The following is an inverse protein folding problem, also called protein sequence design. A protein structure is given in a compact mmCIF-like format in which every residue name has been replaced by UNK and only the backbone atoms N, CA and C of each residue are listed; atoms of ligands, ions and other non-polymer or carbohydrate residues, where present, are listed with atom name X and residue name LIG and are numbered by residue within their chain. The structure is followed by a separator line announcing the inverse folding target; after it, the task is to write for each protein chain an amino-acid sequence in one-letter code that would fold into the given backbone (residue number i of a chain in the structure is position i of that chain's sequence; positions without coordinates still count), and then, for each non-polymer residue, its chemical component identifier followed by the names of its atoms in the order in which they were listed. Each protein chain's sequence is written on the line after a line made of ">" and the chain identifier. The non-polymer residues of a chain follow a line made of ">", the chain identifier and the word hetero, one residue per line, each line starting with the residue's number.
data_IF_614912442898
#
_entry.id   IF_614912442898
#
_cell.length_a   1.000
_cell.length_b   1.000
_cell.length_c   1.000
_cell.angle_alpha   90.00
_cell.angle_beta   90.00
_cell.angle_gamma   90.00
#
_symmetry.space_group_name_H-M   'P 1'
#
loop_
_entity.id
_entity.type
_entity.pdbx_description
1 polymer ?
#
# COMPACT_ATOMS: atom_id res chain seq x y z
N UNK A 1 42.72 -8.38 -15.52
CA UNK A 1 42.12 -7.15 -14.82
C UNK A 1 41.97 -5.98 -16.06
N UNK A 2 41.01 -5.72 -16.44
CA UNK A 2 40.47 -4.80 -17.46
C UNK A 2 40.22 -3.75 -17.13
N UNK A 3 40.46 -3.30 -15.91
CA UNK A 3 40.13 -1.89 -14.95
C UNK A 3 38.32 -1.65 -15.20
N UNK A 4 37.92 -2.20 -15.67
CA UNK A 4 36.29 -2.19 -15.57
C UNK A 4 36.26 -1.64 -14.03
N UNK A 5 35.32 -0.75 -13.66
CA UNK A 5 34.31 -0.35 -12.48
C UNK A 5 33.42 -0.88 -12.47
N UNK A 6 33.23 -2.33 -11.69
CA UNK A 6 31.68 -2.67 -11.42
C UNK A 6 31.15 -2.18 -10.05
N UNK A 7 29.50 -1.95 -10.35
CA UNK A 7 28.91 -1.36 -9.44
C UNK A 7 28.65 -2.30 -8.43
N UNK A 8 28.75 -2.42 -7.26
CA UNK A 8 28.97 -3.66 -6.19
C UNK A 8 27.61 -3.39 -5.68
N UNK A 9 27.23 -1.83 -5.22
CA UNK A 9 25.95 -1.83 -4.48
C UNK A 9 26.36 -0.41 -3.93
N UNK A 10 25.27 -0.04 -2.61
CA UNK A 10 25.36 0.85 -2.13
C UNK A 10 26.15 0.69 -0.69
N UNK A 11 27.11 1.53 -0.33
CA UNK A 11 27.05 1.01 1.32
C UNK A 11 26.37 1.94 2.27
N UNK A 12 25.31 2.63 1.91
CA UNK A 12 24.23 3.53 2.27
C UNK A 12 23.18 2.15 2.19
N UNK A 13 22.58 1.96 3.65
CA UNK A 13 21.87 1.65 3.13
C UNK A 13 20.10 2.01 2.41
N UNK A 14 20.25 2.73 1.98
CA UNK A 14 19.41 4.00 1.05
C UNK A 14 18.73 2.12 0.01
N UNK A 15 17.12 2.68 -0.66
CA UNK A 15 16.49 1.54 -1.14
C UNK A 15 15.68 2.73 -2.26
N UNK A 16 15.59 2.41 -3.77
CA UNK A 16 14.80 2.70 -4.72
C UNK A 16 13.32 1.75 -5.06
N UNK A 17 12.50 2.24 -4.32
CA UNK A 17 11.24 1.75 -4.21
C UNK A 17 10.60 2.21 -5.06
N UNK A 18 9.86 1.99 -6.17
CA UNK A 18 8.24 2.97 -6.79
C UNK A 18 8.96 4.43 -7.28
N UNK A 19 10.21 4.98 -7.59
CA UNK A 19 10.96 5.38 -7.78
C UNK A 19 11.26 6.63 -6.81
N UNK A 20 10.98 6.33 -5.66
CA UNK A 20 11.57 6.67 -4.39
C UNK A 20 12.29 6.82 -3.83
N UNK A 21 13.33 7.60 -2.94
CA UNK A 21 14.73 7.10 -2.56
C UNK A 21 14.17 7.23 -1.00
N UNK A 22 14.69 5.84 -0.50
CA UNK A 22 14.41 6.01 1.03
C UNK A 22 15.40 5.41 1.77
N UNK A 23 15.59 6.08 2.87
CA UNK A 23 16.85 5.83 4.16
C UNK A 23 15.93 4.89 4.90
N UNK A 24 15.94 3.68 4.92
CA UNK A 24 15.76 2.43 5.99
C UNK A 24 15.74 3.26 7.10
N UNK A 25 16.95 3.66 7.71
CA UNK A 25 17.47 4.33 8.81
C UNK A 25 16.59 5.20 9.48
N UNK A 26 16.09 6.35 8.86
CA UNK A 26 15.58 7.22 8.93
C UNK A 26 13.97 6.00 9.72
N UNK A 27 13.07 5.60 8.96
CA UNK A 27 12.02 4.87 10.23
C UNK A 27 12.30 4.02 11.04
N UNK A 28 13.70 3.23 10.99
CA UNK A 28 13.91 3.09 11.89
C UNK A 28 14.14 4.02 13.02
N UNK A 29 14.57 4.94 12.80
CA UNK A 29 15.14 6.42 14.02
C UNK A 29 13.51 6.37 14.63
N UNK A 30 12.27 6.46 13.75
CA UNK A 30 11.00 7.00 14.16
C UNK A 30 10.60 5.75 14.95
N UNK A 31 10.33 4.65 14.24
CA UNK A 31 10.08 3.10 15.16
C UNK A 31 10.37 3.15 15.95
N UNK A 32 12.00 3.33 16.80
CA UNK A 32 12.54 3.59 17.52
C UNK A 32 12.01 4.75 18.73
N UNK A 33 11.23 5.42 18.05
CA UNK A 33 10.42 6.31 19.67
C UNK A 33 9.35 6.20 20.01
N UNK A 34 8.93 4.74 19.22
CA UNK A 34 7.62 4.72 20.08
C UNK A 34 7.29 4.03 21.09
N UNK A 35 7.12 4.25 22.58
CA UNK A 35 7.04 3.61 23.43
C UNK A 35 7.32 2.02 23.74
N UNK A 36 6.56 1.54 22.98
CA UNK A 36 6.26 0.08 23.15
C UNK A 36 7.36 -0.55 22.07
N UNK A 37 8.01 -0.08 21.56
CA UNK A 37 9.37 -0.59 20.59
C UNK A 37 10.23 -0.56 21.45
N UNK A 38 10.73 -1.72 21.58
CA UNK A 38 12.34 -1.90 22.22
C UNK A 38 13.69 -1.56 20.90
N UNK A 39 13.08 -2.87 20.10
CA UNK A 39 14.15 -2.75 18.78
C UNK A 39 13.54 -2.81 17.78
N UNK A 40 13.84 -2.14 16.48
CA UNK A 40 13.13 -2.12 15.21
C UNK A 40 14.06 -2.63 14.18
N UNK A 41 13.89 -2.83 12.90
CA UNK A 41 14.59 -3.42 11.61
C UNK A 41 14.01 -2.92 10.71
N UNK A 42 14.24 -2.30 9.40
CA UNK A 42 13.26 -2.16 8.29
C UNK A 42 14.11 -2.55 7.68
N UNK A 43 13.73 -3.84 6.47
CA UNK A 43 14.29 -4.33 5.15
C UNK A 43 13.19 -4.09 4.24
N UNK A 44 13.99 -4.19 2.29
CA UNK A 44 13.06 -4.15 1.31
C UNK A 44 12.80 -5.89 1.25
N UNK A 45 11.54 -6.38 1.17
CA UNK A 45 11.38 -7.90 0.70
C UNK A 45 10.83 -7.58 -0.81
N UNK A 46 10.80 -8.91 -1.09
CA UNK A 46 10.33 -8.87 -2.88
C UNK A 46 10.15 -9.94 -2.81
N UNK A 47 8.50 -9.66 -2.82
CA UNK A 47 7.69 -10.97 -3.09
C UNK A 47 7.44 -11.66 -4.10
N UNK A 48 7.85 -11.11 -5.01
CA UNK A 48 7.61 -10.73 -6.68
C UNK A 48 8.43 -10.45 -7.24
N UNK A 49 9.07 -10.84 -8.32
CA UNK A 49 10.02 -9.63 -9.28
C UNK A 49 9.60 -8.44 -9.60
N UNK A 50 10.00 -7.28 -9.06
CA UNK A 50 10.17 -6.11 -9.17
C UNK A 50 9.02 -5.16 -7.86
N UNK A 51 8.25 -6.34 -7.61
CA UNK A 51 7.61 -5.62 -5.94
C UNK A 51 8.22 -5.94 -5.19
N UNK A 52 8.80 -4.44 -4.69
CA UNK A 52 9.91 -4.17 -3.73
C UNK A 52 8.78 -3.62 -2.70
N UNK A 53 9.11 -3.81 -1.30
CA UNK A 53 7.53 -3.14 -0.28
C UNK A 53 8.91 -3.12 1.33
N UNK A 54 8.51 -2.34 2.05
CA UNK A 54 9.65 -1.76 3.07
C UNK A 54 8.55 -3.55 4.01
N UNK A 55 8.99 -3.88 4.97
CA UNK A 55 8.88 -4.65 6.08
C UNK A 55 9.86 -4.34 7.10
N UNK A 56 9.04 -4.04 8.15
CA UNK A 56 9.06 -3.86 9.53
C UNK A 56 9.26 -4.92 10.46
N UNK A 57 10.28 -5.30 10.92
CA UNK A 57 10.65 -6.26 12.23
C UNK A 57 10.31 -5.61 13.46
N UNK A 58 9.26 -5.59 14.24
CA UNK A 58 9.83 -4.78 15.56
C UNK A 58 9.75 -6.14 16.91
N UNK A 59 10.99 -5.48 17.58
CA UNK A 59 10.96 -6.49 19.14
C UNK A 59 9.84 -5.73 20.33
N UNK A 60 9.20 -6.70 20.73
CA UNK A 60 7.87 -5.80 21.56
C UNK A 60 7.93 -6.75 22.23
N UNK A 61 7.56 -6.43 24.04
CA UNK A 61 7.05 -6.99 24.87
C UNK A 61 5.52 -6.74 25.42
N UNK A 62 5.21 -5.33 24.83
CA UNK A 62 4.04 -4.79 25.13
C UNK A 62 2.90 -5.38 24.06
N UNK A 63 1.80 -4.93 24.29
CA UNK A 63 0.02 -5.82 23.54
C UNK A 63 -0.14 -4.18 22.57
N UNK A 64 1.22 -4.11 21.51
CA UNK A 64 1.22 -3.07 20.17
C UNK A 64 0.44 -4.12 18.92
N UNK A 65 0.00 -3.33 18.36
CA UNK A 65 -0.15 -3.83 16.95
C UNK A 65 0.01 -3.35 15.79
N UNK A 66 -0.03 -3.58 14.64
CA UNK A 66 0.72 -3.28 13.30
C UNK A 66 0.06 -2.03 13.05
N UNK A 67 -0.90 -1.89 13.12
CA UNK A 67 -2.05 -0.28 13.16
C UNK A 67 -1.47 0.45 13.57
N UNK A 68 -1.50 0.07 15.10
CA UNK A 68 -0.61 1.67 15.67
C UNK A 68 0.78 1.90 15.66
N UNK A 69 1.44 0.91 15.17
CA UNK A 69 2.85 1.48 14.44
C UNK A 69 2.75 2.43 13.57
N UNK A 70 1.48 1.76 12.08
CA UNK A 70 1.21 2.05 11.31
C UNK A 70 0.85 3.71 11.34
N UNK A 71 -0.25 3.93 12.11
CA UNK A 71 -0.74 5.51 12.53
C UNK A 71 0.61 6.25 13.31
N UNK A 72 1.60 5.63 13.97
CA UNK A 72 2.15 6.21 14.82
C UNK A 72 3.13 6.75 13.69
N UNK A 73 3.70 6.16 12.45
CA UNK A 73 4.73 6.61 11.79
C UNK A 73 3.89 7.61 10.60
N UNK A 74 2.45 7.24 10.20
CA UNK A 74 2.52 8.15 9.65
C UNK A 74 1.56 9.90 10.19
N UNK A 75 2.25 10.11 11.35
CA UNK A 75 2.08 11.37 11.56
C UNK A 75 3.26 12.21 11.18
N UNK A 76 4.16 11.41 11.40
CA UNK A 76 5.91 11.87 11.12
C UNK A 76 6.36 11.61 9.49
N UNK A 77 5.72 10.65 8.90
CA UNK A 77 6.54 10.41 7.37
C UNK A 77 5.68 10.12 6.62
N UNK A 78 5.85 10.48 5.39
CA UNK A 78 5.41 10.18 4.14
C UNK A 78 4.89 9.12 3.89
N UNK A 79 3.73 8.49 3.11
CA UNK A 79 2.99 7.41 3.02
C UNK A 79 3.98 6.17 2.38
N UNK A 80 4.70 6.58 0.81
CA UNK A 80 5.71 5.66 0.77
C UNK A 80 6.81 5.59 1.35
N UNK A 81 6.63 5.86 2.77
CA UNK A 81 8.09 5.63 3.55
C UNK A 81 7.41 4.63 4.67
N UNK A 82 6.15 4.47 4.56
CA UNK A 82 5.73 3.54 5.74
C UNK A 82 5.76 1.99 5.49
N UNK A 83 5.88 0.86 6.42
CA UNK A 83 6.36 -0.14 6.04
C UNK A 83 4.73 -0.90 5.83
N UNK A 84 4.63 -1.81 4.72
CA UNK A 84 3.40 -2.14 4.47
C UNK A 84 3.13 -3.29 5.36
N UNK A 85 4.19 -4.10 5.91
CA UNK A 85 3.95 -5.18 7.01
C UNK A 85 4.45 -4.92 7.90
N UNK A 86 4.32 -5.19 9.37
CA UNK A 86 4.84 -4.92 10.49
C UNK A 86 4.62 -6.52 10.78
N UNK A 87 5.89 -7.03 11.23
CA UNK A 87 5.87 -8.35 11.93
C UNK A 87 6.72 -7.82 13.50
N UNK A 88 5.76 -8.97 14.36
CA UNK A 88 5.84 -8.34 16.21
C UNK A 88 6.12 -9.44 16.39
N UNK A 89 7.63 -9.46 16.63
CA UNK A 89 8.75 -10.69 17.40
C UNK A 89 9.10 -10.36 19.04
N UNK A 90 8.63 -11.00 19.77
CA UNK A 90 9.30 -11.16 21.03
C UNK A 90 11.11 -10.18 21.12
N UNK A 91 11.80 -11.25 20.23
CA UNK A 91 12.98 -9.83 19.78
C UNK A 91 13.43 -10.50 18.22
N UNK A 92 14.28 -9.76 18.40
CA UNK A 92 15.45 -9.63 16.99
C UNK A 92 16.49 -10.72 17.27
N UNK A 93 16.74 -11.60 16.18
CA UNK A 93 18.21 -12.17 15.57
C UNK A 93 18.94 -11.49 16.07
N UNK A 94 20.15 -11.74 16.93
CA UNK A 94 21.23 -11.06 17.00
C UNK A 94 22.63 -11.93 16.31
N UNK A 95 23.52 -10.78 15.43
CA UNK A 95 24.50 -11.96 15.50
C UNK A 95 25.82 -11.95 16.62
N UNK A 96 26.58 -12.81 16.71
CA UNK A 96 27.78 -12.89 17.84
C UNK A 96 28.21 -11.65 18.50
N UNK A 97 28.11 -10.64 17.56
CA UNK A 97 29.05 -9.43 17.86
C UNK A 97 27.21 -8.13 18.67
N UNK A 98 26.42 -8.68 18.82
CA UNK A 98 25.13 -8.27 19.28
C UNK A 98 24.56 -7.09 18.30
N UNK A 99 24.86 -7.54 16.56
CA UNK A 99 24.02 -6.42 15.70
C UNK A 99 22.75 -7.23 14.86
N UNK A 100 21.76 -6.58 14.84
CA UNK A 100 20.67 -7.37 13.79
C UNK A 100 20.99 -8.61 12.89
N UNK A 101 20.78 -9.75 13.23
CA UNK A 101 20.81 -10.53 12.05
C UNK A 101 20.08 -10.53 10.88
N UNK A 102 20.22 -9.07 10.15
CA UNK A 102 18.94 -9.79 8.85
C UNK A 102 18.83 -10.41 8.02
N UNK A 103 19.51 -11.71 8.35
CA UNK A 103 19.42 -12.93 7.23
C UNK A 103 18.75 -14.33 8.23
N UNK A 104 18.92 -13.82 9.76
CA UNK A 104 18.14 -15.02 10.20
C UNK A 104 17.08 -13.97 10.64
N UNK A 105 16.37 -13.35 10.21
CA UNK A 105 14.98 -12.91 10.02
C UNK A 105 13.81 -13.67 9.91
N UNK A 106 12.67 -13.38 10.25
CA UNK A 106 11.92 -15.21 9.60
C UNK A 106 11.06 -14.14 8.39
N UNK A 107 11.23 -15.24 6.98
CA UNK A 107 10.84 -14.75 5.80
C UNK A 107 9.37 -14.02 6.10
N UNK A 108 8.60 -13.00 6.05
CA UNK A 108 7.29 -12.49 5.73
C UNK A 108 6.52 -13.93 4.92
N UNK A 109 6.07 -14.79 5.97
CA UNK A 109 5.84 -16.19 5.37
C UNK A 109 4.33 -16.00 5.04
N UNK A 110 3.99 -16.20 3.53
CA UNK A 110 2.55 -16.68 3.35
C UNK A 110 2.13 -18.22 4.60
N UNK A 111 2.72 -18.63 5.31
CA UNK A 111 2.44 -19.70 6.03
C UNK A 111 2.51 -19.03 7.73
N UNK A 112 2.20 -17.93 7.80
CA UNK A 112 1.63 -17.02 8.84
C UNK A 112 -0.31 -16.66 8.62
N UNK A 113 0.22 -16.41 7.16
CA UNK A 113 -1.25 -16.44 6.58
C UNK A 113 -2.49 -17.65 6.80
N UNK A 114 -1.44 -18.63 7.00
CA UNK A 114 -2.40 -20.23 7.13
C UNK A 114 -2.93 -20.48 8.51
N UNK A 115 -2.57 -20.06 9.23
CA UNK A 115 -2.95 -19.95 10.98
C UNK A 115 -4.56 -19.51 11.02
N UNK A 116 -4.41 -18.08 10.15
CA UNK A 116 -5.49 -17.26 10.88
C UNK A 116 -6.35 -16.94 9.46
N UNK A 117 -6.10 -18.44 8.05
CA UNK A 117 -7.01 -17.85 6.97
C UNK A 117 -8.31 -18.49 7.27
N UNK A 118 -9.15 -16.91 7.39
CA UNK A 118 -10.35 -17.32 6.96
C UNK A 118 -11.40 -17.24 5.72
N UNK A 119 -11.95 -18.13 5.23
CA UNK A 119 -12.49 -18.33 3.66
C UNK A 119 -13.57 -16.76 3.88
N UNK A 120 -13.37 -16.61 2.17
CA UNK A 120 -14.87 -15.49 2.24
C UNK A 120 -16.25 -16.09 2.23
N UNK A 121 -17.14 -15.53 3.11
CA UNK A 121 -17.91 -16.22 3.45
C UNK A 121 -19.36 -15.94 2.27
N UNK A 122 -19.11 -14.73 1.85
CA UNK A 122 -19.98 -14.42 0.96
C UNK A 122 -19.59 -14.10 -0.69
N UNK A 123 -21.15 -14.23 -1.39
CA UNK A 123 -21.02 -14.41 -2.83
C UNK A 123 -19.58 -12.78 -3.19
N UNK A 124 -20.09 -11.99 -2.54
CA UNK A 124 -19.36 -10.52 -2.64
C UNK A 124 -17.67 -11.22 -1.81
N UNK A 125 -17.72 -11.25 -1.04
CA UNK A 125 -15.99 -11.56 -0.69
C UNK A 125 -15.63 -12.37 -1.52
N UNK A 126 -16.28 -13.31 -1.75
CA UNK A 126 -15.11 -14.51 -3.40
C UNK A 126 -14.57 -13.85 -4.03
N UNK A 127 -16.10 -12.53 -4.59
CA UNK A 127 -15.39 -11.64 -5.52
C UNK A 127 -14.30 -11.02 -5.08
N UNK A 128 -14.61 -10.17 -4.40
CA UNK A 128 -13.51 -8.99 -3.70
C UNK A 128 -11.79 -9.96 -3.60
N UNK A 129 -12.00 -10.89 -3.27
CA UNK A 129 -10.83 -12.08 -2.91
C UNK A 129 -10.66 -12.17 -4.19
N UNK A 130 -11.05 -12.88 -5.19
CA UNK A 130 -10.89 -13.24 -6.69
C UNK A 130 -10.02 -11.83 -7.20
N UNK A 131 -10.37 -10.99 -7.20
CA UNK A 131 -9.81 -9.71 -7.95
C UNK A 131 -8.71 -9.12 -6.60
N UNK A 132 -8.77 -9.16 -5.82
CA UNK A 132 -7.36 -8.99 -4.71
C UNK A 132 -6.01 -10.01 -5.40
N UNK A 133 -6.59 -11.62 -5.51
CA UNK A 133 -5.68 -12.47 -5.73
C UNK A 133 -5.06 -12.16 -7.49
N UNK A 134 -6.37 -11.76 -8.59
CA UNK A 134 -5.65 -11.72 -9.68
C UNK A 134 -4.52 -10.39 -9.34
N UNK A 135 -5.13 -9.37 -9.12
CA UNK A 135 -4.29 -8.16 -8.46
C UNK A 135 -2.49 -7.98 -7.95
N UNK A 136 -2.92 -8.66 -6.25
CA UNK A 136 -1.99 -9.08 -5.97
C UNK A 136 -1.10 -10.23 -6.42
N UNK A 137 -1.43 -11.01 -7.07
CA UNK A 137 -0.87 -12.36 -7.68
C UNK A 137 -0.52 -13.33 -6.38
N UNK A 138 -1.43 -13.38 -5.48
CA UNK A 138 -1.72 -13.72 -4.58
C UNK A 138 -2.58 -15.37 -4.46
N UNK A 139 -2.36 -16.49 -4.87
CA UNK A 139 -3.52 -17.40 -4.90
C UNK A 139 -4.92 -17.52 -3.75
N UNK A 140 -4.48 -17.03 -2.47
CA UNK A 140 -4.94 -17.58 -1.42
C UNK A 140 -5.63 -16.01 -0.99
N UNK A 141 -6.38 -15.48 -0.41
CA UNK A 141 -6.96 -14.52 0.13
C UNK A 141 -8.16 -14.60 1.11
N UNK A 142 -7.88 -14.55 2.41
CA UNK A 142 -9.10 -14.92 3.24
C UNK A 142 -9.83 -13.24 3.66
N UNK A 143 -10.82 -13.57 4.85
CA UNK A 143 -12.15 -12.62 4.76
C UNK A 143 -11.27 -11.42 5.49
N UNK A 144 -9.83 -11.66 6.18
CA UNK A 144 -9.73 -10.97 7.29
C UNK A 144 -8.27 -10.13 6.86
N UNK A 145 -7.94 -10.75 5.39
CA UNK A 145 -6.99 -10.32 4.98
C UNK A 145 -6.64 -8.98 4.54
N UNK A 146 -5.94 -7.96 4.84
CA UNK A 146 -5.79 -6.37 4.39
C UNK A 146 -5.18 -6.51 3.64
N UNK A 147 -5.68 -5.92 2.35
CA UNK A 147 -4.96 -5.36 1.08
C UNK A 147 -3.81 -4.53 1.18
N UNK A 148 -3.61 -3.82 2.25
CA UNK A 148 -2.29 -3.29 1.76
C UNK A 148 -1.05 -4.03 2.61
N UNK A 149 -1.60 -4.92 3.29
CA UNK A 149 -0.79 -5.49 4.42
C UNK A 149 0.00 -6.60 3.53
N UNK A 150 -1.23 -7.48 2.32
CA UNK A 150 -0.81 -8.02 1.07
C UNK A 150 -0.01 -7.44 0.16
N UNK A 151 0.34 -6.41 0.33
CA UNK A 151 1.47 -5.84 -0.55
C UNK A 151 0.65 -4.48 -2.14
N UNK A 152 -0.45 -4.46 -1.41
CA UNK A 152 -1.54 -3.10 -1.92
C UNK A 152 -0.71 -2.30 -2.18
N UNK A 153 -1.22 -0.94 -2.63
CA UNK A 153 -0.44 0.05 -3.18
C UNK A 153 -1.73 1.17 -3.01
N UNK A 154 -1.83 2.45 -3.88
CA UNK A 154 -2.43 3.05 -4.44
C UNK A 154 -2.90 3.23 -5.99
N UNK A 155 -1.59 2.56 -6.63
CA UNK A 155 -1.99 2.08 -7.95
C UNK A 155 -2.75 0.74 -7.94
N UNK A 156 -2.38 -0.29 -7.35
CA UNK A 156 -3.18 -1.59 -7.11
C UNK A 156 -4.53 -1.27 -7.24
N UNK A 157 -5.01 -0.89 -5.90
CA UNK A 157 -6.16 0.27 -5.14
C UNK A 157 -6.71 0.83 -6.35
N UNK A 158 -6.62 1.85 -7.09
CA UNK A 158 -6.72 2.46 -8.92
C UNK A 158 -7.50 1.14 -9.08
N UNK A 159 -6.51 -0.04 -9.73
CA UNK A 159 -6.98 -1.06 -10.27
C UNK A 159 -8.43 -2.26 -9.83
N UNK A 160 -8.20 -2.05 -8.82
CA UNK A 160 -8.52 -2.95 -7.85
C UNK A 160 -10.93 -1.96 -8.14
N UNK A 161 -10.65 -0.78 -7.74
CA UNK A 161 -11.77 -0.60 -7.65
C UNK A 161 -12.47 -0.18 -9.37
N UNK A 162 -11.39 0.06 -10.36
CA UNK A 162 -11.70 -0.52 -11.96
C UNK A 162 -12.68 -1.45 -12.02
N UNK A 163 -12.01 -2.67 -11.52
CA UNK A 163 -12.22 -4.07 -11.35
C UNK A 163 -13.96 -4.61 -10.75
N UNK A 164 -13.77 -3.54 -9.54
CA UNK A 164 -15.19 -3.70 -8.41
C UNK A 164 -16.21 -3.04 -9.31
N UNK A 165 -15.94 -1.64 -10.02
CA UNK A 165 -16.68 -1.18 -10.92
C UNK A 165 -17.46 -1.96 -11.94
N UNK A 166 -16.85 -2.73 -12.62
CA UNK A 166 -17.01 -3.66 -14.14
C UNK A 166 -17.81 -4.98 -13.61
N UNK A 167 -17.32 -5.81 -12.38
CA UNK A 167 -17.93 -6.48 -11.49
C UNK A 167 -19.28 -6.19 -11.16
N UNK A 168 -19.56 -5.17 -10.07
CA UNK A 168 -21.01 -4.89 -9.49
C UNK A 168 -21.52 -3.90 -10.01
N UNK A 169 -21.13 -3.36 -10.91
CA UNK A 169 -22.01 -1.98 -11.59
C UNK A 169 -21.98 -0.73 -10.79
N UNK A 170 -20.84 -0.69 -9.66
CA UNK A 170 -21.28 0.60 -8.67
C UNK A 170 -20.24 1.86 -8.61
N UNK A 171 -20.51 2.48 -8.44
CA UNK A 171 -18.90 3.64 -8.12
C UNK A 171 -18.62 3.61 -6.73
N UNK A 172 -17.74 3.40 -6.31
CA UNK A 172 -17.05 3.52 -4.75
C UNK A 172 -15.57 4.89 -5.04
N UNK A 173 -16.12 5.50 -4.10
CA UNK A 173 -14.65 6.44 -4.11
C UNK A 173 -13.27 5.91 -3.70
N UNK A 174 -12.40 5.78 -4.03
CA UNK A 174 -10.97 5.38 -3.75
C UNK A 174 -10.73 4.92 -2.26
N UNK A 175 -11.39 6.01 -1.48
CA UNK A 175 -10.84 6.46 -0.26
C UNK A 175 -11.62 4.75 0.63
N UNK A 176 -12.47 4.35 0.22
CA UNK A 176 -13.65 3.14 0.36
C UNK A 176 -12.41 2.43 0.56
N UNK A 177 -11.00 1.92 -0.44
CA UNK A 177 -10.54 1.00 -0.08
C UNK A 177 -9.74 1.14 1.00
N UNK A 178 -9.57 2.51 1.64
CA UNK A 178 -8.49 2.82 2.66
C UNK A 178 -9.49 2.85 3.94
N UNK A 179 -10.76 2.90 3.72
CA UNK A 179 -11.44 2.92 5.07
C UNK A 179 -11.67 1.21 5.72
N UNK A 180 -11.83 0.86 4.85
CA UNK A 180 -12.16 -0.88 4.58
C UNK A 180 -11.08 -1.66 4.05
N UNK A 181 -9.96 -1.44 4.51
CA UNK A 181 -8.93 -2.21 3.88
C UNK A 181 -8.54 -3.92 4.17
N UNK A 182 -9.98 -4.30 4.92
CA UNK A 182 -9.54 -6.00 4.99
C UNK A 182 -11.00 -6.64 3.67
N UNK A 183 -11.02 -7.51 3.49
CA UNK A 183 -11.76 -7.99 2.34
C UNK A 183 -13.68 -8.00 2.62
N UNK A 184 -13.67 -8.72 3.91
CA UNK A 184 -15.27 -8.69 4.87
C UNK A 184 -15.48 -7.02 4.81
N UNK A 185 -14.69 -6.25 5.26
CA UNK A 185 -15.31 -4.47 5.49
C UNK A 185 -15.72 -4.18 4.44
N UNK A 186 -14.15 -4.48 2.91
CA UNK A 186 -14.81 -3.73 1.81
C UNK A 186 -15.82 -4.42 1.01
N UNK A 187 -16.47 -5.39 1.12
CA UNK A 187 -17.26 -6.20 0.72
C UNK A 187 -18.60 -5.87 0.95
N UNK A 188 -18.65 -5.53 2.53
CA UNK A 188 -19.74 -5.33 3.07
C UNK A 188 -20.13 -3.22 3.00
N UNK A 189 -18.87 -3.00 2.41
CA UNK A 189 -18.89 -1.74 1.81
C UNK A 189 -19.86 -1.41 1.03
N UNK A 190 -19.29 -2.68 -0.61
CA UNK A 190 -20.10 -2.71 -1.86
C UNK A 190 -21.44 -3.09 -1.53
N UNK A 191 -21.83 -4.14 -0.66
CA UNK A 191 -22.97 -4.00 -0.52
C UNK A 191 -23.90 -3.14 -0.12
N UNK A 192 -23.86 -2.28 0.72
CA UNK A 192 -23.94 -1.30 1.54
C UNK A 192 -24.45 -0.44 -0.23
N UNK A 193 -23.44 0.16 -0.75
CA UNK A 193 -23.50 0.94 -1.73
C UNK A 193 -24.64 0.93 -3.22
N UNK A 194 -24.46 -1.22 -2.88
CA UNK A 194 -25.49 -1.26 -4.03
C UNK A 194 -27.18 -1.68 -3.91
N UNK A 195 -27.38 -1.57 -2.09
CA UNK A 195 -28.50 -1.37 -1.59
C UNK A 195 -29.07 -0.23 -1.73
N UNK A 196 -28.28 1.43 -1.54
CA UNK A 196 -28.48 2.45 -1.45
C UNK A 196 -28.81 2.73 -2.84
N UNK A 197 -28.73 1.62 -4.21
CA UNK A 197 -29.38 2.19 -5.14
C UNK A 197 -29.89 2.78 -5.72
N UNK A 198 -29.03 4.60 -5.95
CA UNK A 198 -28.57 5.57 -6.93
C UNK A 198 -27.19 5.06 -7.13
N UNK A 199 -27.27 3.95 -8.09
CA UNK A 199 -26.30 4.46 -8.91
C UNK A 199 -26.30 5.29 -10.04
N UNK A 200 -25.90 6.54 -9.31
CA UNK A 200 -25.28 7.80 -10.23
C UNK A 200 -24.49 7.19 -11.09
N UNK A 201 -25.77 7.02 -12.81
CA UNK A 201 -24.80 6.68 -13.87
C UNK A 201 -24.18 7.44 -14.07
N UNK A 202 -22.56 7.67 -14.05
CA UNK A 202 -21.87 8.37 -15.11
C UNK A 202 -22.84 8.37 -16.35
N UNK A 203 -22.69 9.63 -16.50
CA UNK A 203 -23.34 9.41 -17.90
C UNK A 203 -21.91 9.02 -19.38
N UNK A 204 -22.28 8.49 -19.82
CA UNK A 204 -21.19 7.88 -20.79
C UNK A 204 -20.54 9.02 -21.17
N UNK A 205 -19.40 8.89 -21.86
CA UNK A 205 -18.31 9.91 -22.04
C UNK A 205 -19.04 9.69 -23.63
N UNK A 206 -19.69 10.99 -23.65
CA UNK A 206 -19.70 11.02 -25.56
C UNK A 206 -18.98 12.21 -25.89
N UNK A 207 -18.56 11.50 -27.15
CA UNK A 207 -18.02 13.29 -28.09
C UNK A 207 -18.90 14.37 -28.03
N UNK A 208 -18.49 15.38 -27.35
CA UNK A 208 -18.60 16.53 -27.49
C UNK A 208 -18.28 17.08 -28.82
N UNK A 209 -19.24 17.68 -29.25
CA UNK A 209 -18.89 19.48 -30.84
C UNK A 209 -17.96 19.97 -30.45
N UNK A 210 -16.79 20.44 -30.84
CA UNK A 210 -15.75 21.47 -30.49
C UNK A 210 -15.86 22.81 -31.51
N UNK A 211 -17.32 22.87 -31.68
CA UNK A 211 -17.65 23.96 -32.40
C UNK A 211 -17.57 25.25 -31.36
N UNK A 212 -18.31 25.02 -30.33
CA UNK A 212 -18.63 25.92 -29.20
C UNK A 212 -17.79 25.73 -28.11
N UNK A 213 -17.82 27.13 -27.00
CA UNK A 213 -16.97 27.16 -26.23
C UNK A 213 -16.48 25.65 -25.23
N UNK A 214 -15.58 25.19 -24.83
CA UNK A 214 -15.70 24.23 -24.01
C UNK A 214 -15.37 24.66 -22.67
N UNK A 215 -16.10 24.36 -21.66
CA UNK A 215 -15.77 24.90 -20.45
C UNK A 215 -14.46 24.18 -19.83
N UNK A 216 -13.93 24.94 -19.51
CA UNK A 216 -12.30 24.67 -18.68
C UNK A 216 -12.90 23.55 -17.39
N UNK A 217 -12.05 22.38 -17.44
CA UNK A 217 -12.07 22.44 -15.72
C UNK A 217 -11.17 22.80 -14.94
N UNK A 218 -11.76 22.72 -13.63
CA UNK A 218 -11.03 23.03 -12.37
C UNK A 218 -9.96 23.52 -12.09
N UNK A 219 -8.75 22.26 -12.69
CA UNK A 219 -7.41 21.84 -13.03
C UNK A 219 -7.06 23.21 -14.07
N UNK A 220 -8.03 23.07 -15.29
CA UNK A 220 -7.28 24.04 -16.60
C UNK A 220 -7.55 25.61 -16.34
N UNK A 221 -9.01 25.54 -15.63
CA UNK A 221 -8.92 27.18 -14.78
C UNK A 221 -8.10 27.66 -14.19
N UNK A 222 -7.38 26.86 -13.36
CA UNK A 222 -6.46 27.33 -12.33
C UNK A 222 -5.07 27.71 -13.35
N UNK A 223 -4.57 26.86 -14.36
CA UNK A 223 -3.53 26.73 -14.95
C UNK A 223 -3.64 28.22 -15.76
N UNK A 224 -5.07 28.46 -16.29
CA UNK A 224 -5.43 29.38 -17.05
C UNK A 224 -4.85 30.52 -16.38
N UNK A 225 -5.91 30.80 -15.35
CA UNK A 225 -5.57 31.92 -13.95
C UNK A 225 -3.73 31.93 -13.94
N UNK A 226 -3.33 31.18 -14.01
CA UNK A 226 -2.03 31.21 -13.30
C UNK A 226 -0.76 32.16 -14.77
N UNK A 227 -1.21 31.28 -15.43
CA UNK A 227 -0.50 32.03 -16.97
C UNK A 227 -1.24 33.68 -17.27
N UNK A 228 -2.41 33.82 -16.94
CA UNK A 228 -2.93 35.01 -17.06
C UNK A 228 -2.16 36.02 -16.11
N UNK A 229 -1.51 35.50 -14.80
CA UNK A 229 -1.13 36.39 -13.71
C UNK A 229 0.72 36.61 -14.16
N UNK A 230 1.05 35.42 -15.11
CA UNK A 230 2.20 36.27 -15.13
C UNK A 230 2.72 35.19 -16.74
N UNK A 231 2.54 35.90 -17.82
CA UNK A 231 2.69 35.63 -19.18
C UNK A 231 4.08 35.10 -19.39
N UNK A 232 5.24 35.99 -18.68
CA UNK A 232 6.69 35.29 -19.35
C UNK A 232 7.06 33.82 -18.34
N UNK A 233 5.70 33.10 -17.49
CA UNK A 233 6.82 31.98 -16.98
C UNK A 233 6.03 30.86 -17.79
N UNK A 234 5.11 31.14 -19.16
CA UNK A 234 4.94 29.39 -20.38
C UNK A 234 5.98 29.25 -21.25
#
# INVERSE_FOLDING_TARGET
>A
PDGALEFVGRRDHQVKIRGFRIELGEIEARLAQHPDVDRCVVVVAEWQPGHKQLVAYVATTATVNADRLRLFLRRTLPEYMVPATFLLLPSLPLTPNGKIDRKALPTPDADRLADDFEPPATPTQDLVAGIWSEILGIERIGRRDQFFELGGHSLLATQVMSRVRAAFRIELPLRTLFDHPTVEAFASAIDRAGLEGDGGQIPPLVPVSRTDHLSLSFAQQRLWFLTQMDPESG
#
